data_IF_824293872472
#
_entry.id   IF_824293872472
#
_cell.length_a   1.000
_cell.length_b   1.000
_cell.length_c   1.000
_cell.angle_alpha   90.00
_cell.angle_beta   90.00
_cell.angle_gamma   90.00
#
_symmetry.space_group_name_H-M   'P 1'
#
loop_
_entity.id
_entity.type
_entity.pdbx_description
1 polymer ?
#
# COMPACT_ATOMS: atom_id res chain seq x y z
N UNK A 1 54.41 34.41 24.59
CA UNK A 1 53.18 34.78 24.11
C UNK A 1 52.14 35.14 24.78
N UNK A 2 51.75 36.41 24.92
CA UNK A 2 50.64 37.10 26.18
C UNK A 2 49.75 36.37 26.22
N UNK A 3 49.28 36.36 27.22
CA UNK A 3 47.76 35.54 27.76
C UNK A 3 46.70 35.88 26.74
N UNK A 4 46.99 37.17 26.94
CA UNK A 4 45.69 38.37 25.96
C UNK A 4 45.43 38.16 24.33
N UNK A 5 47.00 37.31 24.06
CA UNK A 5 46.73 36.72 22.26
C UNK A 5 46.06 35.66 22.31
N UNK A 6 45.92 35.02 23.22
CA UNK A 6 45.57 33.36 23.43
C UNK A 6 44.17 33.51 23.99
N UNK A 7 43.76 34.27 24.41
CA UNK A 7 42.00 35.02 24.42
C UNK A 7 41.65 35.18 23.05
N UNK A 8 42.38 35.91 22.68
CA UNK A 8 41.51 36.67 21.10
C UNK A 8 41.81 35.85 20.36
N UNK A 9 42.55 34.87 20.35
CA UNK A 9 42.56 33.45 19.27
C UNK A 9 41.55 32.50 19.29
N UNK A 10 41.40 32.39 20.90
CA UNK A 10 39.94 31.02 21.52
C UNK A 10 38.86 31.83 20.93
N UNK A 11 38.38 33.39 20.80
CA UNK A 11 37.43 33.54 20.17
C UNK A 11 36.87 34.17 19.09
N UNK A 12 38.00 34.31 17.95
CA UNK A 12 38.30 33.86 16.88
C UNK A 12 37.67 32.77 16.47
N UNK A 13 38.44 31.56 16.96
CA UNK A 13 38.23 30.38 16.52
C UNK A 13 37.10 29.38 17.13
N UNK A 14 36.27 30.24 17.74
CA UNK A 14 34.71 30.15 18.18
C UNK A 14 33.43 30.86 17.19
N UNK A 15 33.97 32.00 17.06
CA UNK A 15 33.60 32.70 15.95
C UNK A 15 33.21 32.11 14.23
N UNK A 16 34.51 31.08 14.40
CA UNK A 16 34.22 30.35 12.74
C UNK A 16 33.38 29.29 13.29
N UNK A 17 33.59 29.31 14.37
CA UNK A 17 32.61 27.34 14.32
C UNK A 17 31.18 27.55 14.39
N UNK A 18 30.26 28.82 14.74
CA UNK A 18 29.38 28.94 14.77
C UNK A 18 28.64 29.10 12.92
N UNK A 19 29.19 29.78 12.22
CA UNK A 19 29.21 29.92 10.61
C UNK A 19 29.36 28.77 9.89
N UNK A 20 29.78 27.57 10.65
CA UNK A 20 29.50 26.30 9.69
C UNK A 20 28.27 25.89 9.00
N UNK A 21 26.89 25.54 10.08
CA UNK A 21 25.91 25.77 9.85
C UNK A 21 25.73 26.96 8.79
N UNK A 22 25.60 26.50 7.39
CA UNK A 22 25.08 26.61 6.08
C UNK A 22 24.16 26.22 5.75
N UNK A 23 22.73 26.31 6.92
CA UNK A 23 21.40 25.89 5.89
C UNK A 23 21.42 25.87 4.51
N UNK A 24 21.95 25.29 3.85
CA UNK A 24 21.93 25.02 2.28
C UNK A 24 20.67 24.14 2.41
N UNK A 25 19.34 24.74 2.42
CA UNK A 25 18.39 24.34 2.26
C UNK A 25 18.18 24.45 0.51
N UNK A 26 18.87 23.27 0.32
CA UNK A 26 18.31 22.35 -0.51
C UNK A 26 17.20 22.79 -1.59
N UNK A 27 17.07 23.91 -2.25
CA UNK A 27 15.73 24.44 -2.95
C UNK A 27 15.30 23.52 -4.21
N UNK A 28 14.31 22.38 -3.29
CA UNK A 28 13.53 21.50 -4.64
C UNK A 28 12.47 22.30 -4.93
N UNK A 29 11.83 21.67 -6.07
CA UNK A 29 10.62 22.12 -6.75
C UNK A 29 9.82 21.12 -5.74
N UNK A 30 8.91 21.63 -5.47
CA UNK A 30 7.47 21.19 -4.90
C UNK A 30 6.88 20.65 -5.69
N UNK A 31 6.02 19.34 -5.21
CA UNK A 31 5.37 18.35 -5.79
C UNK A 31 4.42 17.90 -5.26
N UNK A 32 2.97 17.77 -5.89
CA UNK A 32 1.96 17.12 -5.47
C UNK A 32 1.94 15.62 -5.62
N UNK A 33 1.39 15.14 -4.27
CA UNK A 33 1.15 13.48 -4.67
C UNK A 33 0.02 12.88 -4.10
N UNK A 34 -0.31 12.11 -4.11
CA UNK A 34 -1.40 11.16 -2.92
C UNK A 34 -1.09 10.89 -1.81
N UNK A 35 -1.36 11.94 -1.08
CA UNK A 35 -1.19 10.90 0.70
C UNK A 35 -1.47 9.74 0.67
N UNK A 36 -0.76 8.39 0.17
CA UNK A 36 -1.11 7.06 0.70
C UNK A 36 -0.45 6.55 1.23
N UNK A 37 0.32 5.55 2.33
CA UNK A 37 0.84 4.42 2.96
C UNK A 37 1.14 3.45 1.84
N UNK A 38 0.27 3.28 0.91
CA UNK A 38 0.18 2.12 -0.01
C UNK A 38 -0.49 2.58 -1.17
N UNK A 39 0.19 2.38 -2.11
CA UNK A 39 -1.03 2.64 -3.44
C UNK A 39 -1.61 1.58 -3.99
N UNK A 40 -2.12 0.96 -3.67
CA UNK A 40 -3.60 0.13 -3.54
C UNK A 40 -4.35 0.08 -2.58
N UNK A 41 -5.73 0.13 -2.63
CA UNK A 41 -6.97 -0.19 -1.73
C UNK A 41 -8.09 -1.06 -2.18
N UNK A 42 -7.84 -2.12 -1.32
CA UNK A 42 -9.01 -3.36 -1.67
C UNK A 42 -10.21 -2.90 -1.07
N UNK A 43 -11.01 -3.27 -2.40
CA UNK A 43 -12.54 -3.46 -1.79
C UNK A 43 -12.65 -4.50 -2.22
N UNK A 44 -13.46 -5.21 -0.72
CA UNK A 44 -14.02 -6.77 -1.01
C UNK A 44 -15.43 -6.68 -1.74
N UNK A 45 -15.68 -7.50 -3.36
CA UNK A 45 -16.73 -7.69 -3.54
C UNK A 45 -17.56 -8.87 -2.55
N UNK A 46 -18.69 -8.27 -2.20
CA UNK A 46 -19.58 -9.31 -1.59
C UNK A 46 -20.79 -9.40 -2.50
N UNK A 47 -21.67 -10.30 -2.14
CA UNK A 47 -23.36 -10.38 -2.93
C UNK A 47 -24.36 -9.56 -2.18
N UNK A 48 -23.62 -9.43 -0.61
CA UNK A 48 -24.78 -8.55 -0.02
C UNK A 48 -23.99 -6.78 0.16
N UNK A 49 -23.42 -6.31 -0.55
CA UNK A 49 -22.95 -4.90 -0.22
C UNK A 49 -22.93 -4.35 -2.48
N UNK A 50 -23.79 -3.81 -1.82
CA UNK A 50 -23.89 -2.84 -3.36
C UNK A 50 -22.93 -1.67 -3.10
N UNK A 51 -22.15 -1.00 -2.96
CA UNK A 51 -21.84 0.10 -2.55
C UNK A 51 -20.26 0.23 -2.08
N UNK A 52 -19.39 1.22 -2.28
CA UNK A 52 -18.46 0.96 -1.27
C UNK A 52 -17.78 2.75 -1.86
N UNK A 53 -17.25 3.34 -1.05
CA UNK A 53 -16.86 4.54 -1.09
C UNK A 53 -15.23 4.27 -0.62
N UNK A 54 -14.54 4.82 -1.68
CA UNK A 54 -13.14 5.49 -1.76
C UNK A 54 -12.46 6.66 -1.15
N UNK A 55 -11.25 6.90 -0.41
CA UNK A 55 -10.85 8.46 0.20
C UNK A 55 -9.12 8.10 0.05
N UNK A 56 -9.18 9.56 -0.16
CA UNK A 56 -7.60 9.91 -0.62
C UNK A 56 -7.56 11.71 0.16
N UNK A 57 -5.90 12.10 0.09
CA UNK A 57 -5.73 13.41 0.28
C UNK A 57 -4.70 13.25 -1.10
N UNK A 58 -4.39 14.93 -1.52
CA UNK A 58 -3.30 15.31 -1.83
C UNK A 58 -2.15 15.92 -1.50
N UNK A 59 -1.36 15.69 -1.03
CA UNK A 59 -0.50 16.34 -0.33
C UNK A 59 0.83 16.74 -1.34
N UNK A 60 1.58 17.70 -0.27
CA UNK A 60 2.96 18.37 -1.04
C UNK A 60 4.22 18.28 0.31
N UNK A 61 5.54 18.70 -0.10
CA UNK A 61 6.30 18.49 1.06
C UNK A 61 6.62 19.35 1.86
N UNK A 62 6.35 21.02 1.44
CA UNK A 62 6.31 22.60 1.66
C UNK A 62 4.90 23.41 1.20
N UNK A 63 4.89 24.17 2.31
CA UNK A 63 3.63 25.35 2.08
C UNK A 63 4.01 26.14 1.04
N UNK A 64 2.66 26.17 -0.51
CA UNK A 64 3.42 27.19 -1.07
C UNK A 64 2.79 28.38 -0.56
N UNK A 65 3.07 29.79 -0.97
CA UNK A 65 2.37 31.41 -0.52
C UNK A 65 1.07 31.28 -1.59
N UNK A 66 0.65 30.56 -2.32
CA UNK A 66 -1.13 30.49 -3.22
C UNK A 66 -1.32 29.16 -2.94
N UNK A 67 -2.59 29.04 -3.48
CA UNK A 67 -3.20 28.02 -3.81
C UNK A 67 -2.99 26.99 -4.85
N UNK A 68 -2.71 25.37 -4.54
CA UNK A 68 -2.56 25.04 -5.75
C UNK A 68 -3.78 24.23 -5.97
N UNK A 69 -3.84 23.98 -6.83
CA UNK A 69 -5.57 23.22 -7.55
C UNK A 69 -4.62 22.16 -8.22
N UNK A 70 -5.34 21.55 -8.28
CA UNK A 70 -5.07 19.77 -8.57
C UNK A 70 -6.62 18.89 -9.28
N UNK A 71 -6.36 18.77 -10.65
CA UNK A 71 -7.20 17.84 -11.20
C UNK A 71 -6.86 16.53 -11.20
N UNK A 72 -7.92 15.20 -11.07
CA UNK A 72 -7.66 14.02 -10.71
C UNK A 72 -9.20 13.21 -12.06
N UNK A 73 -8.07 12.34 -11.92
CA UNK A 73 -9.43 11.48 -13.24
C UNK A 73 -9.23 9.60 -12.73
N UNK A 74 -9.99 9.26 -13.35
CA UNK A 74 -9.98 7.61 -13.65
C UNK A 74 -9.42 7.44 -14.85
N UNK A 75 -8.48 6.58 -14.64
CA UNK A 75 -7.82 6.33 -16.26
C UNK A 75 -7.29 5.04 -16.42
N UNK A 76 -8.65 4.39 -17.08
CA UNK A 76 -8.42 2.31 -17.18
C UNK A 76 -7.23 2.31 -17.84
N UNK A 77 -6.61 3.01 -18.53
CA UNK A 77 -5.40 2.60 -19.59
C UNK A 77 -4.19 2.76 -18.20
N UNK A 78 -4.01 2.63 -17.36
CA UNK A 78 -2.97 2.05 -16.26
C UNK A 78 -3.23 1.19 -15.86
N UNK A 79 -4.08 0.26 -16.12
CA UNK A 79 -4.46 -1.29 -15.83
C UNK A 79 -3.51 -2.44 -15.78
N UNK A 80 -2.82 -2.10 -17.35
CA UNK A 80 -1.67 -2.51 -17.73
C UNK A 80 -0.65 -2.34 -16.80
N UNK A 81 -0.29 -1.24 -16.49
CA UNK A 81 0.72 -1.17 -15.44
C UNK A 81 0.33 -1.14 -14.34
N UNK A 82 -0.22 -1.40 -13.43
CA UNK A 82 -0.71 -2.31 -12.69
C UNK A 82 -0.50 -3.98 -12.75
N UNK A 83 -1.11 -4.49 -13.21
CA UNK A 83 -0.56 -6.10 -13.88
C UNK A 83 0.45 -6.29 -14.08
N UNK A 84 1.30 -5.25 -14.95
CA UNK A 84 2.92 -5.66 -14.56
C UNK A 84 3.74 -5.55 -13.29
N UNK A 85 3.07 -4.35 -12.68
CA UNK A 85 3.41 -4.19 -11.07
C UNK A 85 3.33 -4.75 -10.06
N UNK A 86 2.24 -5.42 -9.98
CA UNK A 86 1.68 -6.65 -8.99
C UNK A 86 1.33 -7.88 -9.24
N UNK A 87 1.91 -8.18 -10.70
CA UNK A 87 1.95 -9.47 -11.51
C UNK A 87 0.59 -10.26 -11.22
N UNK A 88 -0.79 -9.72 -11.55
CA UNK A 88 -1.93 -9.47 -11.63
C UNK A 88 -2.24 -9.60 -12.59
N UNK A 89 -3.61 -9.90 -12.84
CA UNK A 89 -4.76 -10.01 -14.17
C UNK A 89 -6.38 -9.29 -14.32
N UNK A 90 -5.85 -8.34 -13.55
CA UNK A 90 -6.97 -7.51 -13.40
C UNK A 90 -7.48 -7.15 -14.80
N UNK A 91 -9.26 -6.77 -14.70
CA UNK A 91 -9.72 -5.88 -15.87
C UNK A 91 -9.94 -4.50 -15.09
N UNK A 92 -10.47 -3.40 -16.06
CA UNK A 92 -10.71 -2.23 -15.71
C UNK A 92 -12.15 -1.89 -15.53
N UNK A 93 -12.18 -1.83 -13.99
CA UNK A 93 -13.59 -1.11 -13.90
C UNK A 93 -14.28 -0.36 -14.67
N UNK A 94 -15.41 -1.14 -14.87
CA UNK A 94 -16.73 -0.41 -16.11
C UNK A 94 -17.02 0.74 -15.32
N UNK A 95 -17.05 2.01 -15.89
CA UNK A 95 -17.68 3.05 -16.06
C UNK A 95 -19.04 3.31 -14.99
N UNK A 96 -19.87 2.73 -15.49
CA UNK A 96 -21.00 2.56 -14.60
C UNK A 96 -21.24 2.00 -13.37
N UNK A 97 -19.76 1.60 -12.69
CA UNK A 97 -19.59 0.96 -10.86
C UNK A 97 -18.94 2.24 -10.37
N UNK A 98 -18.36 3.26 -10.80
CA UNK A 98 -17.94 4.36 -9.83
C UNK A 98 -18.10 6.08 -10.31
N UNK A 99 -17.87 6.89 -9.71
CA UNK A 99 -18.21 8.10 -9.64
C UNK A 99 -16.86 8.81 -9.04
N UNK A 100 -16.17 9.88 -9.59
CA UNK A 100 -15.22 10.61 -9.00
C UNK A 100 -16.31 11.68 -9.08
N UNK A 101 -16.56 11.67 -7.54
CA UNK A 101 -17.21 13.16 -7.11
C UNK A 101 -16.36 13.99 -6.83
N UNK A 102 -15.39 14.11 -6.50
CA UNK A 102 -14.11 15.30 -6.54
C UNK A 102 -12.91 14.95 -7.24
N UNK A 103 -13.81 15.51 -8.84
CA UNK A 103 -12.40 15.35 -10.01
C UNK A 103 -11.31 16.80 -9.73
N UNK A 104 -11.48 17.46 -8.61
CA UNK A 104 -10.68 19.03 -8.44
C UNK A 104 -10.72 18.89 -7.41
N UNK A 105 -9.53 19.55 -6.65
CA UNK A 105 -8.96 19.29 -4.96
C UNK A 105 -8.19 20.93 -4.94
N UNK A 106 -8.07 21.60 -4.22
CA UNK A 106 -6.78 22.59 -3.82
C UNK A 106 -6.70 22.19 -2.70
N UNK A 107 -5.05 22.28 -2.06
CA UNK A 107 -4.29 22.47 -1.39
C UNK A 107 -4.15 24.15 -0.98
N UNK A 108 -4.88 24.66 -0.38
CA UNK A 108 -4.92 26.13 0.65
C UNK A 108 -3.47 26.54 0.65
N UNK A 109 -3.21 28.15 0.53
CA UNK A 109 -2.27 28.67 0.48
C UNK A 109 -1.31 28.61 2.23
N UNK A 110 -0.25 28.28 2.12
CA UNK A 110 0.40 27.82 3.72
C UNK A 110 0.01 26.71 4.35
N UNK A 111 -0.66 25.92 3.34
CA UNK A 111 -1.35 23.69 3.48
C UNK A 111 -0.36 23.27 2.96
N UNK A 112 -0.01 21.96 3.08
CA UNK A 112 0.56 20.93 2.65
C UNK A 112 -0.07 19.95 2.40
N UNK A 113 -1.79 19.67 2.84
CA UNK A 113 -2.82 18.81 2.19
C UNK A 113 -3.87 19.39 1.80
N UNK A 114 -4.70 18.77 1.10
CA UNK A 114 -5.71 19.28 0.71
C UNK A 114 -7.15 18.64 1.35
N UNK A 115 -8.18 19.28 1.08
CA UNK A 115 -9.53 18.47 1.63
C UNK A 115 -9.37 16.88 0.82
N UNK A 116 -10.31 16.16 1.13
CA UNK A 116 -10.82 15.00 0.87
C UNK A 116 -10.95 15.04 -0.46
N UNK A 117 -10.58 13.72 -0.94
CA UNK A 117 -11.22 13.70 -2.35
C UNK A 117 -11.77 12.36 -2.55
N UNK A 118 -13.51 11.87 -2.98
CA UNK A 118 -14.26 11.34 -2.60
C UNK A 118 -14.41 10.38 -3.99
N UNK A 119 -14.17 9.09 -3.54
CA UNK A 119 -14.66 8.48 -4.86
C UNK A 119 -16.27 7.52 -4.41
N UNK A 120 -17.02 7.06 -5.27
CA UNK A 120 -18.82 6.37 -4.72
C UNK A 120 -18.29 5.09 -5.94
N UNK A 121 -18.47 3.95 -4.98
CA UNK A 121 -18.85 2.79 -5.98
C UNK A 121 -19.72 1.93 -5.93
N UNK A 122 -20.61 1.77 -6.84
CA UNK A 122 -21.64 1.11 -7.39
C UNK A 122 -22.00 0.16 -8.11
N UNK A 123 -23.27 -0.32 -8.17
CA UNK A 123 -23.79 -1.52 -8.49
C UNK A 123 -22.78 -2.90 -8.73
N UNK A 124 -21.87 -2.69 -7.32
CA UNK A 124 -20.56 -4.17 -7.19
C UNK A 124 -21.39 -5.21 -7.05
N UNK A 125 -22.58 -5.79 -6.86
CA UNK A 125 -23.28 -6.99 -6.71
C UNK A 125 -23.28 -7.75 -8.12
N UNK A 126 -22.62 -6.59 -9.20
CA UNK A 126 -23.06 -7.07 -10.68
C UNK A 126 -21.94 -7.41 -11.08
N UNK A 127 -20.79 -7.26 -10.22
CA UNK A 127 -19.36 -7.64 -10.92
C UNK A 127 -19.04 -9.02 -10.49
N UNK A 128 -18.37 -9.45 -11.57
CA UNK A 128 -18.13 -11.22 -11.24
C UNK A 128 -16.77 -11.50 -10.18
N UNK A 129 -16.98 -12.10 -9.02
CA UNK A 129 -16.38 -12.08 -7.81
C UNK A 129 -15.10 -13.07 -8.19
N UNK A 130 -15.19 -13.64 -9.11
CA UNK A 130 -13.81 -14.26 -9.77
C UNK A 130 -13.12 -13.87 -10.24
N UNK A 131 -13.12 -12.67 -10.67
CA UNK A 131 -12.30 -11.48 -11.51
C UNK A 131 -11.77 -10.23 -10.72
N UNK A 132 -10.97 -10.12 -10.53
CA UNK A 132 -10.15 -8.74 -10.47
C UNK A 132 -10.35 -7.78 -11.03
N UNK A 133 -11.14 -6.59 -10.66
CA UNK A 133 -11.34 -5.36 -11.18
C UNK A 133 -10.17 -4.01 -10.53
N UNK A 134 -9.91 -3.46 -11.35
CA UNK A 134 -8.63 -1.95 -11.01
C UNK A 134 -9.52 -0.65 -11.23
N UNK A 135 -8.99 0.13 -10.46
CA UNK A 135 -9.58 2.01 -11.14
C UNK A 135 -8.37 2.38 -11.01
N UNK A 136 -7.31 3.06 -11.63
CA UNK A 136 -6.28 3.50 -11.40
C UNK A 136 -7.12 5.21 -11.19
N UNK A 137 -6.74 5.85 -9.98
CA UNK A 137 -6.86 7.50 -9.99
C UNK A 137 -6.01 8.18 -10.08
N UNK A 138 -5.64 8.74 -10.82
CA UNK A 138 -4.44 9.68 -11.26
C UNK A 138 -4.84 11.12 -11.25
N UNK A 139 -3.53 12.16 -10.05
CA UNK A 139 -3.06 13.27 -10.74
C UNK A 139 -3.23 13.20 -12.33
N UNK A 140 -3.78 14.34 -12.57
CA UNK A 140 -4.02 14.50 -14.25
C UNK A 140 -3.12 16.00 -14.36
N UNK A 141 -3.81 16.82 -13.77
CA UNK A 141 -2.68 18.15 -14.05
C UNK A 141 -2.64 18.97 -12.24
N UNK A 142 -1.44 19.59 -12.35
CA UNK A 142 -1.80 20.54 -11.32
C UNK A 142 -0.91 21.70 -11.50
N UNK A 143 -0.84 23.21 -11.27
CA UNK A 143 -0.13 24.09 -10.60
C UNK A 143 1.09 24.34 -10.50
N UNK A 144 1.13 22.91 -9.73
CA UNK A 144 3.00 23.20 -9.46
C UNK A 144 3.44 21.69 -10.47
N UNK A 145 4.78 20.83 -9.50
CA UNK A 145 5.09 19.51 -9.96
C UNK A 145 3.92 18.47 -9.67
N UNK A 146 4.20 17.34 -10.33
CA UNK A 146 3.72 15.84 -9.96
C UNK A 146 4.70 15.15 -9.85
N UNK A 147 4.76 14.59 -8.54
CA UNK A 147 5.71 13.30 -8.14
C UNK A 147 4.85 12.10 -8.82
N UNK A 148 6.07 11.72 -10.45
CA UNK A 148 5.27 10.88 -10.85
C UNK A 148 5.21 9.46 -10.10
N UNK A 149 6.15 8.92 -9.08
CA UNK A 149 5.93 7.55 -8.15
C UNK A 149 4.95 7.57 -7.62
N UNK A 150 4.30 9.19 -7.00
CA UNK A 150 3.07 8.88 -6.51
C UNK A 150 1.91 9.75 -6.91
N UNK A 151 1.76 9.60 -7.93
CA UNK A 151 0.62 10.00 -8.72
C UNK A 151 -0.69 9.53 -8.69
N UNK A 152 -0.76 8.07 -8.72
CA UNK A 152 -1.42 7.16 -9.36
C UNK A 152 -2.12 6.30 -7.57
N UNK A 153 -3.23 5.99 -7.27
CA UNK A 153 -3.90 5.36 -6.43
C UNK A 153 -4.91 4.58 -7.05
N UNK A 154 -4.37 2.61 -6.60
CA UNK A 154 -5.33 1.93 -7.39
C UNK A 154 -6.15 1.23 -6.54
N UNK A 155 -7.65 1.35 -6.82
CA UNK A 155 -8.58 0.95 -5.87
C UNK A 155 -9.01 -1.00 -6.52
N UNK A 156 -8.76 -1.45 -5.98
CA UNK A 156 -8.86 -3.34 -6.36
C UNK A 156 -10.02 -3.73 -5.77
N UNK A 157 -11.03 -3.93 -6.79
CA UNK A 157 -11.62 -5.23 -6.29
C UNK A 157 -11.88 -6.23 -6.86
N UNK A 158 -11.68 -7.24 -5.54
CA UNK A 158 -12.22 -8.94 -5.95
C UNK A 158 -12.87 -9.84 -4.49
N UNK A 159 -13.33 -10.69 -4.90
CA UNK A 159 -14.24 -11.32 -4.66
C UNK A 159 -13.22 -11.71 -2.81
N UNK A 160 -14.40 -11.32 -1.91
CA UNK A 160 -14.62 -11.47 -0.64
C UNK A 160 -14.44 -13.38 -0.58
N UNK A 161 -13.61 -14.36 -0.64
CA UNK A 161 -13.33 -15.59 -0.26
C UNK A 161 -14.10 -16.25 1.27
N UNK A 162 -15.63 -16.23 1.07
CA UNK A 162 -16.00 -16.50 2.50
C UNK A 162 -15.70 -18.00 2.39
N UNK A 163 -14.29 -18.31 2.92
CA UNK A 163 -14.44 -19.62 3.31
C UNK A 163 -15.62 -19.81 3.97
N UNK A 164 -16.67 -20.70 3.94
CA UNK A 164 -17.78 -21.39 4.34
C UNK A 164 -17.48 -22.62 4.55
N UNK A 165 -16.64 -23.60 4.03
CA UNK A 165 -16.13 -25.00 4.75
C UNK A 165 -14.98 -25.19 5.23
N UNK A 166 -14.43 -25.65 6.09
CA UNK A 166 -13.26 -25.98 6.61
C UNK A 166 -12.91 -27.51 6.87
N UNK A 167 -12.11 -27.96 6.94
CA UNK A 167 -11.48 -29.24 6.85
C UNK A 167 -11.34 -29.68 8.41
N UNK A 168 -12.50 -30.42 9.07
CA UNK A 168 -12.06 -30.49 10.51
C UNK A 168 -10.93 -31.36 10.81
N UNK A 169 -10.60 -31.47 11.29
CA UNK A 169 -8.76 -32.50 11.56
C UNK A 169 -8.62 -32.73 12.90
N UNK A 170 -9.80 -32.29 13.36
CA UNK A 170 -9.66 -32.77 15.11
C UNK A 170 -9.20 -34.29 15.12
N UNK A 171 -10.05 -35.42 14.52
CA UNK A 171 -9.62 -36.72 14.38
C UNK A 171 -8.90 -37.34 12.89
N UNK A 172 -8.39 -36.29 12.20
CA UNK A 172 -8.29 -36.53 10.74
C UNK A 172 -6.83 -35.67 10.63
N UNK A 173 -6.49 -36.01 9.50
CA UNK A 173 -5.17 -35.38 8.48
C UNK A 173 -5.10 -35.52 7.30
N UNK A 174 -4.45 -34.54 7.01
CA UNK A 174 -4.69 -34.15 5.21
C UNK A 174 -3.38 -34.81 4.72
N UNK A 175 -3.55 -35.73 3.50
CA UNK A 175 -2.28 -35.61 2.98
C UNK A 175 -2.51 -34.63 1.33
N UNK A 176 -1.07 -34.13 1.10
CA UNK A 176 -1.27 -33.74 -0.08
C UNK A 176 -0.85 -34.37 -0.86
N UNK A 177 -1.73 -35.20 -2.12
CA UNK A 177 -1.13 -35.99 -3.25
C UNK A 177 -0.79 -34.97 -4.47
N UNK A 178 0.50 -34.74 -4.26
CA UNK A 178 1.02 -34.44 -5.60
C UNK A 178 0.96 -35.05 -6.64
N UNK A 179 0.61 -34.43 -7.74
CA UNK A 179 0.36 -34.97 -9.42
C UNK A 179 1.52 -34.92 -9.65
N UNK A 180 2.70 -34.20 -9.54
CA UNK A 180 4.02 -33.92 -10.06
C UNK A 180 4.99 -33.58 -9.39
N UNK A 181 5.66 -34.46 -8.23
CA UNK A 181 6.07 -33.92 -7.53
C UNK A 181 7.43 -33.83 -7.31
N UNK A 182 7.97 -34.32 -8.84
CA UNK A 182 9.33 -33.78 -9.00
C UNK A 182 9.61 -31.99 -9.29
N UNK A 183 8.11 -31.43 -9.20
CA UNK A 183 8.53 -29.75 -9.71
C UNK A 183 8.59 -29.17 -8.39
N UNK A 184 8.30 -29.81 -7.40
CA UNK A 184 8.49 -29.32 -6.48
C UNK A 184 10.05 -29.64 -5.32
N UNK A 185 10.83 -30.88 -6.31
CA UNK A 185 12.24 -30.93 -5.54
C UNK A 185 12.87 -29.39 -6.32
N UNK A 186 14.14 -28.93 -5.13
CA UNK A 186 14.89 -28.15 -5.60
C UNK A 186 14.17 -26.50 -5.25
N UNK A 187 13.20 -26.19 -4.86
CA UNK A 187 12.55 -24.90 -4.68
C UNK A 187 13.89 -24.48 -3.84
N UNK A 188 13.94 -23.26 -4.44
CA UNK A 188 14.68 -22.44 -3.75
C UNK A 188 14.03 -21.32 -2.42
N UNK A 189 12.89 -21.12 -3.15
CA UNK A 189 11.95 -20.31 -2.01
C UNK A 189 11.06 -20.79 -1.79
N UNK A 190 10.28 -21.14 -0.79
CA UNK A 190 8.63 -22.02 0.11
C UNK A 190 8.03 -20.97 0.51
N UNK A 191 6.64 -20.37 0.28
CA UNK A 191 5.98 -19.72 1.35
C UNK A 191 5.03 -20.70 1.45
N UNK A 192 4.30 -20.92 2.48
CA UNK A 192 3.18 -21.77 3.10
C UNK A 192 2.35 -20.83 3.88
N UNK A 193 0.97 -20.68 3.71
CA UNK A 193 0.02 -19.95 4.12
C UNK A 193 -1.13 -20.91 4.90
N UNK A 194 -1.21 -20.91 5.91
CA UNK A 194 -2.42 -21.71 6.94
C UNK A 194 -3.46 -20.88 7.66
N UNK A 195 -4.54 -20.85 7.18
CA UNK A 195 -5.66 -20.31 8.27
C UNK A 195 -6.06 -21.60 9.15
N UNK A 196 -5.58 -21.16 10.39
CA UNK A 196 -6.55 -22.58 11.00
C UNK A 196 -7.00 -22.01 12.38
N UNK A 197 -7.68 -22.66 12.75
CA UNK A 197 -8.78 -22.01 14.01
C UNK A 197 -8.70 -23.61 14.93
N UNK A 198 -7.94 -23.79 15.74
CA UNK A 198 -7.37 -24.72 17.23
C UNK A 198 -8.64 -24.82 18.04
N UNK A 199 -9.25 -25.24 18.11
CA UNK A 199 -10.33 -25.62 19.28
C UNK A 199 -9.94 -25.55 20.52
N UNK A 200 -8.79 -26.16 20.85
CA UNK A 200 -7.86 -26.21 22.09
C UNK A 200 -6.13 -25.85 21.73
N UNK A 201 -5.16 -25.36 22.45
CA UNK A 201 -3.86 -25.04 22.21
C UNK A 201 -3.65 -25.99 23.99
N UNK A 202 -3.96 -26.75 24.29
CA UNK A 202 -3.45 -27.67 25.50
C UNK A 202 -2.59 -28.78 25.13
N UNK A 203 -2.03 -29.25 24.10
CA UNK A 203 -1.00 -29.99 23.74
C UNK A 203 0.35 -29.48 23.65
N UNK A 204 1.42 -30.11 24.12
CA UNK A 204 2.79 -29.68 24.36
C UNK A 204 3.33 -29.62 22.74
N UNK A 205 2.69 -30.65 22.08
CA UNK A 205 3.05 -30.09 20.26
C UNK A 205 1.59 -30.54 19.49
N UNK A 206 1.20 -29.40 19.14
CA UNK A 206 0.52 -29.67 17.92
C UNK A 206 1.09 -29.45 16.18
N UNK A 207 0.94 -30.26 15.22
CA UNK A 207 2.06 -29.95 14.27
C UNK A 207 0.72 -29.28 13.10
N UNK A 208 0.72 -28.33 12.43
CA UNK A 208 0.09 -27.97 11.46
C UNK A 208 0.09 -28.28 10.09
N UNK A 209 1.21 -28.32 9.75
CA UNK A 209 1.50 -28.81 8.62
C UNK A 209 3.28 -28.80 8.60
N UNK A 210 3.78 -30.10 7.64
CA UNK A 210 5.11 -30.67 7.33
C UNK A 210 5.19 -31.88 6.77
N UNK A 211 6.49 -31.59 6.66
CA UNK A 211 7.58 -33.14 6.18
C UNK A 211 8.37 -33.90 7.41
N UNK A 212 8.18 -34.59 7.78
CA UNK A 212 8.87 -35.35 8.82
C UNK A 212 9.97 -35.43 8.69
N UNK A 213 11.28 -35.14 9.39
CA UNK A 213 12.45 -34.76 8.88
C UNK A 213 13.13 -33.41 8.26
N UNK A 214 12.55 -32.57 7.95
CA UNK A 214 12.69 -31.96 6.68
C UNK A 214 12.09 -30.28 6.71
N UNK A 215 11.02 -30.02 7.53
CA UNK A 215 10.16 -28.69 7.70
C UNK A 215 8.78 -29.05 8.61
N UNK A 216 8.44 -28.22 9.48
CA UNK A 216 7.23 -28.48 10.48
C UNK A 216 7.01 -27.13 10.54
N UNK A 217 6.03 -26.80 11.09
CA UNK A 217 5.20 -25.89 11.32
C UNK A 217 3.87 -26.15 12.70
N UNK A 218 4.27 -26.06 13.97
CA UNK A 218 3.78 -26.52 15.04
C UNK A 218 3.10 -25.29 15.68
N UNK A 219 2.45 -25.46 16.69
CA UNK A 219 2.24 -24.47 18.16
C UNK A 219 2.90 -25.44 19.13
N UNK A 220 3.14 -24.86 20.14
CA UNK A 220 3.84 -25.81 21.51
C UNK A 220 4.97 -26.15 21.75
N UNK A 221 5.95 -25.82 20.54
CA UNK A 221 7.59 -26.36 20.38
C UNK A 221 8.15 -25.73 21.96
N UNK A 222 7.52 -26.67 22.93
CA UNK A 222 9.05 -26.08 24.19
C UNK A 222 9.96 -26.31 24.06
N UNK A 223 11.26 -25.76 24.05
CA UNK A 223 12.67 -25.93 24.05
C UNK A 223 13.17 -26.70 25.19
#
# INVERSE_FOLDING_TARGET
MKLKNLYLLSITLLSVALTACSDDTETFDNQVYIDASVKTSNVLLKNTIPSAEGEFRVAMAKPENADVTISLKAEPALVDTYNAAFYDNAEALPSKHYTLETPQTVIPAGSVLSEKVTLKFGNLTELDAEKVYVLPVTIDQANVGILQSARTMYYVFKGAALINVVADLTKNLVYVNWSTPEKANGLRKLTVEVLVNPSKLDKAISTVLGIEGYFLLRFGDTA
#
